data_IF_824865497514
#
_entry.id   IF_824865497514
#
_cell.length_a   1.000
_cell.length_b   1.000
_cell.length_c   1.000
_cell.angle_alpha   90.00
_cell.angle_beta   90.00
_cell.angle_gamma   90.00
#
_symmetry.space_group_name_H-M   'P 1'
#
loop_
_entity.id
_entity.type
_entity.pdbx_description
1 polymer ?
#
# COMPACT_ATOMS: atom_id res chain seq x y z
N UNK A 1 -0.22 40.77 -2.60
CA UNK A 1 -1.26 40.05 -3.98
C UNK A 1 -1.74 38.50 -3.30
N UNK A 2 -2.92 38.29 -3.20
CA UNK A 2 -3.26 37.16 -2.61
C UNK A 2 -3.13 36.18 -4.19
N UNK A 3 -3.04 34.92 -4.01
CA UNK A 3 -3.13 33.63 -5.07
C UNK A 3 -3.75 32.64 -4.37
N UNK A 4 -4.64 32.24 -5.54
CA UNK A 4 -5.15 30.42 -4.81
C UNK A 4 -4.71 29.66 -5.89
N UNK A 5 -4.45 28.61 -4.82
CA UNK A 5 -4.08 27.35 -5.92
C UNK A 5 -4.90 26.09 -5.15
N UNK A 6 -5.53 25.33 -6.49
CA UNK A 6 -6.20 23.79 -6.65
C UNK A 6 -5.61 22.98 -6.55
N UNK A 7 -5.74 21.62 -5.61
CA UNK A 7 -4.72 20.95 -5.47
C UNK A 7 -5.65 19.73 -5.57
N UNK A 8 -5.45 19.15 -6.29
CA UNK A 8 -6.03 16.93 -6.34
C UNK A 8 -5.46 16.16 -5.13
N UNK A 9 -5.77 16.16 -4.04
CA UNK A 9 -5.62 15.51 -3.49
C UNK A 9 -5.64 13.27 -4.03
N UNK A 10 -4.82 13.07 -3.91
CA UNK A 10 -5.22 11.56 -4.81
C UNK A 10 -3.99 10.44 -3.94
N UNK A 11 -3.87 10.55 -2.87
CA UNK A 11 -2.53 9.94 -1.71
C UNK A 11 -4.32 8.56 -1.46
N UNK A 12 -5.10 8.86 -0.90
CA UNK A 12 -6.13 7.73 -0.44
C UNK A 12 -6.75 7.08 -1.45
N UNK A 13 -6.84 7.43 -2.64
CA UNK A 13 -7.23 6.79 -3.66
C UNK A 13 -6.22 5.98 -4.02
N UNK A 14 -4.96 6.06 -4.16
CA UNK A 14 -3.72 5.40 -4.30
C UNK A 14 -3.63 4.33 -3.53
N UNK A 15 -3.91 4.60 -1.92
CA UNK A 15 -4.14 3.57 -1.35
C UNK A 15 -5.58 2.58 -1.41
N UNK A 16 -6.42 2.85 -1.60
CA UNK A 16 -7.58 2.12 -2.08
C UNK A 16 -7.17 1.57 -3.14
N UNK A 17 -6.68 1.75 -4.28
CA UNK A 17 -5.93 0.73 -5.52
C UNK A 17 -5.15 0.25 -5.28
N UNK A 18 -3.55 0.24 -3.95
CA UNK A 18 -3.03 -0.33 -3.76
C UNK A 18 -3.89 -1.74 -2.90
N UNK A 19 -4.24 -1.73 -2.14
CA UNK A 19 -5.11 -2.80 -1.33
C UNK A 19 -6.05 -3.98 -2.06
N UNK A 20 -7.15 -3.16 -3.13
CA UNK A 20 -7.97 -3.69 -4.17
C UNK A 20 -6.98 -4.82 -4.54
N UNK A 21 -5.66 -4.35 -5.45
CA UNK A 21 -4.81 -4.82 -5.90
C UNK A 21 -4.08 -6.02 -5.38
N UNK A 22 -4.09 -5.67 -4.12
CA UNK A 22 -3.36 -7.03 -3.04
C UNK A 22 -4.43 -8.11 -2.68
N UNK A 23 -5.59 -7.68 -2.46
CA UNK A 23 -6.85 -8.59 -2.46
C UNK A 23 -7.12 -8.86 -3.68
N UNK A 24 -6.75 -8.70 -4.81
CA UNK A 24 -6.66 -9.39 -5.70
C UNK A 24 -5.62 -10.60 -6.20
N UNK A 25 -4.59 -10.15 -5.79
CA UNK A 25 -3.47 -11.61 -5.12
C UNK A 25 -3.84 -12.07 -4.33
N UNK A 26 -4.52 -11.86 -3.01
CA UNK A 26 -4.98 -12.72 -2.17
C UNK A 26 -5.62 -13.79 -2.77
N UNK A 27 -7.04 -13.11 -3.42
CA UNK A 27 -8.02 -14.38 -4.72
C UNK A 27 -7.19 -15.02 -5.10
N UNK A 28 -6.00 -14.52 -5.74
CA UNK A 28 -5.19 -15.14 -6.92
C UNK A 28 -4.38 -16.02 -6.38
N UNK A 29 -3.88 -16.12 -5.27
CA UNK A 29 -3.18 -17.18 -4.23
C UNK A 29 -4.20 -18.46 -3.75
N UNK A 30 -5.48 -18.22 -3.46
CA UNK A 30 -6.48 -18.95 -3.14
C UNK A 30 -7.01 -19.64 -4.43
N UNK A 31 -7.20 -19.15 -5.27
CA UNK A 31 -7.34 -19.84 -6.58
C UNK A 31 -6.52 -20.63 -6.88
N UNK A 32 -5.08 -20.75 -6.91
CA UNK A 32 -4.11 -21.57 -6.81
C UNK A 32 -3.61 -22.18 -6.23
N UNK A 33 -3.91 -22.13 -4.84
CA UNK A 33 -3.63 -22.97 -3.57
C UNK A 33 -4.69 -23.52 -2.77
N UNK A 34 -5.44 -23.93 -3.40
CA UNK A 34 -7.22 -24.83 -3.55
C UNK A 34 -7.04 -25.38 -1.56
N UNK A 35 -6.03 -26.03 -1.41
CA UNK A 35 -5.80 -26.66 -0.36
C UNK A 35 -5.52 -26.41 0.57
N UNK A 36 -4.84 -24.88 0.63
CA UNK A 36 -4.59 -24.10 2.14
C UNK A 36 -5.75 -24.17 2.89
N UNK A 37 -5.11 -24.44 4.35
CA UNK A 37 -6.20 -24.47 5.47
C UNK A 37 -5.22 -23.11 6.61
N UNK A 38 -4.76 -21.93 6.07
CA UNK A 38 -4.45 -20.90 6.68
C UNK A 38 -4.10 -19.38 5.77
N UNK A 39 -4.39 -18.68 6.17
CA UNK A 39 -4.46 -17.04 5.51
C UNK A 39 -2.97 -17.09 5.67
N UNK A 40 -2.61 -16.46 3.90
CA UNK A 40 -0.99 -16.74 3.57
C UNK A 40 -0.42 -15.28 4.44
N UNK A 41 0.85 -15.34 4.33
CA UNK A 41 1.73 -14.66 4.92
C UNK A 41 1.67 -13.74 3.76
N UNK A 42 1.61 -12.25 3.94
CA UNK A 42 1.94 -11.33 2.82
C UNK A 42 2.90 -11.07 2.46
N UNK A 43 4.19 -11.00 3.80
CA UNK A 43 5.41 -10.99 3.09
C UNK A 43 6.12 -12.59 2.83
N UNK A 44 5.63 -13.24 2.48
CA UNK A 44 6.48 -14.83 2.51
C UNK A 44 5.52 -15.18 0.87
N UNK A 45 4.33 -15.65 1.29
CA UNK A 45 3.24 -16.72 0.51
C UNK A 45 2.91 -15.65 -0.64
N UNK A 46 2.52 -14.34 -0.41
CA UNK A 46 1.99 -13.75 -1.71
C UNK A 46 3.19 -12.69 -1.99
N UNK A 47 4.11 -12.28 -1.43
CA UNK A 47 4.74 -11.39 -1.84
C UNK A 47 5.90 -12.59 -2.01
N UNK A 48 6.10 -13.73 -2.79
CA UNK A 48 7.10 -14.87 -2.89
C UNK A 48 7.66 -14.07 -4.03
N UNK A 49 7.29 -13.44 -4.93
CA UNK A 49 7.50 -13.18 -6.18
C UNK A 49 7.50 -11.52 -6.20
N UNK A 50 7.48 -11.05 -5.48
CA UNK A 50 7.69 -9.07 -5.38
C UNK A 50 6.51 -8.49 -5.72
N UNK A 51 5.19 -9.66 -5.79
CA UNK A 51 4.08 -8.86 -6.21
C UNK A 51 3.63 -7.72 -5.43
N UNK A 52 3.47 -7.56 -3.79
CA UNK A 52 3.34 -6.83 -2.69
C UNK A 52 3.99 -5.91 -3.20
N UNK A 53 5.44 -5.66 -2.84
CA UNK A 53 6.63 -4.47 -3.46
C UNK A 53 6.02 -4.06 -4.77
N UNK A 54 6.18 -4.74 -6.14
CA UNK A 54 5.26 -4.01 -7.08
C UNK A 54 4.10 -3.43 -7.10
N UNK A 55 3.42 -4.19 -6.27
CA UNK A 55 1.66 -3.14 -6.22
C UNK A 55 2.15 -1.45 -5.24
N UNK A 56 2.39 -1.83 -4.57
CA UNK A 56 3.02 -0.66 -3.90
C UNK A 56 4.06 0.31 -4.61
N UNK A 57 4.69 -0.07 -5.19
CA UNK A 57 5.86 0.88 -6.38
C UNK A 57 5.40 1.81 -7.00
N UNK A 58 4.44 0.67 -7.74
CA UNK A 58 3.57 1.35 -8.89
C UNK A 58 2.33 2.12 -8.20
N UNK A 59 2.20 2.19 -6.97
CA UNK A 59 0.64 3.01 -6.62
C UNK A 59 1.68 4.43 -6.15
N UNK A 60 2.81 4.80 -6.01
CA UNK A 60 3.72 5.94 -6.17
C UNK A 60 3.55 6.84 -7.46
N UNK A 61 3.40 8.08 -6.63
CA UNK A 61 2.97 8.76 -7.97
C UNK A 61 4.63 9.41 -8.62
N UNK A 62 4.53 9.12 -9.74
CA UNK A 62 5.62 9.55 -10.86
C UNK A 62 5.86 10.96 -10.97
N UNK A 63 4.77 11.91 -11.07
CA UNK A 63 5.27 12.93 -11.28
C UNK A 63 5.42 14.04 -10.37
N UNK A 64 6.56 14.86 -10.71
CA UNK A 64 6.84 15.55 -9.51
C UNK A 64 5.76 16.90 -8.52
N UNK A 65 4.70 17.10 -9.66
CA UNK A 65 3.82 17.91 -8.92
C UNK A 65 2.56 17.13 -8.00
N UNK A 66 2.60 15.86 -8.44
CA UNK A 66 1.55 15.23 -7.90
C UNK A 66 2.68 14.51 -6.20
N UNK A 67 3.67 14.13 -6.26
CA UNK A 67 4.73 13.96 -5.26
C UNK A 67 4.75 15.53 -4.02
N UNK A 68 5.01 16.70 -5.08
CA UNK A 68 5.28 17.61 -4.00
C UNK A 68 3.90 18.41 -3.27
N UNK A 69 2.89 17.62 -3.60
CA UNK A 69 1.14 17.98 -3.96
C UNK A 69 0.66 17.18 -2.55
N UNK A 70 0.78 15.61 -2.89
CA UNK A 70 1.20 14.87 -1.72
C UNK A 70 1.77 15.18 -0.36
N UNK A 71 3.28 15.60 -0.82
CA UNK A 71 3.97 15.90 1.02
C UNK A 71 3.74 17.71 1.38
N UNK A 72 2.61 18.29 0.65
CA UNK A 72 2.23 19.35 0.38
C UNK A 72 0.58 19.29 1.75
N UNK A 73 0.37 18.25 1.57
CA UNK A 73 -0.80 17.74 2.00
C UNK A 73 -0.83 16.75 3.53
N UNK A 74 -0.13 16.17 3.29
CA UNK A 74 0.43 15.39 4.04
C UNK A 74 1.63 14.93 4.97
N UNK A 75 2.11 15.35 4.51
CA UNK A 75 3.64 15.30 4.95
C UNK A 75 4.15 14.70 6.05
N UNK A 76 3.33 15.35 7.42
CA UNK A 76 3.58 14.39 8.62
C UNK A 76 2.86 13.40 8.91
N UNK A 77 2.29 12.48 7.94
CA UNK A 77 2.24 11.32 8.11
C UNK A 77 2.99 10.65 7.43
N UNK A 78 3.54 10.95 6.22
CA UNK A 78 4.53 10.62 5.61
C UNK A 78 5.95 10.83 6.32
N UNK A 79 6.33 11.40 7.07
CA UNK A 79 7.33 11.51 7.51
C UNK A 79 7.45 10.71 8.96
N UNK A 80 5.86 10.32 9.68
CA UNK A 80 6.18 9.15 10.16
C UNK A 80 6.01 7.89 9.55
N UNK A 81 5.24 7.68 8.29
CA UNK A 81 5.60 6.18 7.93
C UNK A 81 6.83 6.37 7.32
N UNK A 82 7.48 6.95 7.05
CA UNK A 82 9.64 7.02 6.40
C UNK A 82 10.10 6.32 8.06
N UNK A 83 10.18 7.17 9.32
CA UNK A 83 10.37 7.02 10.35
C UNK A 83 10.23 5.64 11.12
N UNK A 84 9.19 5.22 11.10
CA UNK A 84 8.08 3.76 11.11
C UNK A 84 9.30 2.74 10.41
N UNK A 85 9.56 3.06 9.30
CA UNK A 85 9.98 2.07 8.37
C UNK A 85 11.56 1.76 8.76
N UNK A 86 12.18 3.03 9.55
CA UNK A 86 13.54 3.11 9.85
C UNK A 86 14.88 3.03 9.12
N UNK A 87 14.37 3.00 7.57
CA UNK A 87 14.89 3.13 6.38
C UNK A 87 16.56 4.85 6.27
N UNK A 88 15.95 5.35 7.02
CA UNK A 88 17.39 6.92 6.66
C UNK A 88 17.09 7.49 7.76
N UNK A 89 17.65 8.99 7.41
CA UNK A 89 17.58 10.11 8.55
C UNK A 89 16.29 10.99 7.93
N UNK A 90 16.57 11.15 6.41
CA UNK A 90 15.63 11.91 5.77
C UNK A 90 14.87 11.32 4.49
N UNK A 91 13.45 12.07 4.87
CA UNK A 91 12.23 11.39 4.26
C UNK A 91 12.52 11.72 3.11
N UNK A 92 12.56 13.22 3.00
CA UNK A 92 13.30 13.35 1.90
C UNK A 92 13.63 13.67 0.98
N UNK A 93 14.92 12.44 0.98
CA UNK A 93 15.68 11.99 0.06
C UNK A 93 14.66 11.44 -1.07
N UNK A 94 16.01 11.31 -2.39
CA UNK A 94 14.87 11.07 -3.65
C UNK A 94 13.02 11.58 -3.64
N UNK A 95 13.02 13.13 -3.23
CA UNK A 95 11.98 14.17 -3.58
C UNK A 95 11.04 13.26 -2.48
N UNK A 96 11.14 12.09 -1.85
CA UNK A 96 10.37 11.61 -0.59
C UNK A 96 9.35 10.61 -1.08
N UNK A 97 9.48 10.22 -2.06
CA UNK A 97 8.81 8.88 -3.02
C UNK A 97 9.45 7.76 -1.98
N UNK A 98 10.25 7.83 -1.80
CA UNK A 98 10.40 6.41 -0.42
C UNK A 98 9.30 6.70 0.35
N UNK A 99 9.08 7.65 1.37
CA UNK A 99 8.00 7.95 2.44
C UNK A 99 6.48 7.74 1.92
N UNK A 100 6.33 8.47 1.13
CA UNK A 100 5.01 8.10 -0.14
C UNK A 100 4.62 6.16 -0.10
N UNK A 101 6.13 5.19 -0.58
CA UNK A 101 6.08 4.37 -0.55
C UNK A 101 5.99 3.78 0.61
N UNK A 102 7.01 3.79 2.10
CA UNK A 102 6.25 3.63 2.69
C UNK A 102 4.64 3.42 4.11
N UNK A 103 4.40 4.92 3.52
CA UNK A 103 3.10 5.14 3.81
C UNK A 103 1.98 3.97 3.44
N UNK A 104 1.78 4.28 1.80
CA UNK A 104 1.45 3.14 1.24
C UNK A 104 1.48 1.56 1.48
N UNK A 105 2.44 1.37 1.90
CA UNK A 105 2.65 -0.11 2.55
C UNK A 105 2.67 -0.65 4.05
N UNK A 106 2.71 0.84 4.53
CA UNK A 106 1.63 0.32 5.81
C UNK A 106 0.08 0.50 5.78
N UNK A 107 -0.47 0.98 5.11
CA UNK A 107 -1.78 1.03 5.07
C UNK A 107 -2.29 -0.48 4.25
N UNK A 108 -1.37 -0.68 3.16
CA UNK A 108 -1.35 -2.06 2.67
C UNK A 108 -1.39 -3.27 3.95
N UNK A 109 -0.80 -3.52 5.02
CA UNK A 109 -0.22 -3.91 5.53
C UNK A 109 -1.37 -3.79 6.92
N UNK A 110 -1.17 -2.78 7.38
CA UNK A 110 -2.58 -2.59 7.99
C UNK A 110 -4.31 -3.19 8.36
N UNK A 111 -4.46 -2.98 6.54
CA UNK A 111 -5.58 -3.53 6.14
C UNK A 111 -5.69 -5.07 6.11
N UNK A 112 -4.39 -5.80 5.56
CA UNK A 112 -4.26 -7.01 5.83
C UNK A 112 -4.31 -7.64 7.19
N UNK A 113 -3.57 -6.81 8.38
CA UNK A 113 -3.69 -7.71 9.63
C UNK A 113 -4.93 -7.51 10.02
N UNK A 114 -5.57 -6.50 9.78
CA UNK A 114 -7.68 -6.59 10.03
C UNK A 114 -8.46 -7.03 9.36
N UNK A 115 -8.26 -7.21 7.59
CA UNK A 115 -9.54 -7.57 6.98
C UNK A 115 -9.20 -8.93 6.05
N UNK A 116 -7.83 -9.08 6.03
CA UNK A 116 -7.50 -10.42 4.90
C UNK A 116 -8.39 -11.27 5.65
N UNK A 117 -8.18 -12.07 7.24
CA UNK A 117 -9.19 -13.33 7.53
C UNK A 117 -10.39 -13.51 7.11
N UNK A 118 -10.97 -12.19 6.77
CA UNK A 118 -12.48 -11.92 6.77
C UNK A 118 -12.24 -12.68 4.90
N UNK A 119 -11.31 -12.06 4.20
CA UNK A 119 -11.53 -12.62 3.28
C UNK A 119 -11.28 -13.86 2.57
N UNK A 120 -10.05 -14.37 3.64
CA UNK A 120 -10.08 -16.32 3.54
C UNK A 120 -11.44 -16.67 3.74
N UNK A 121 -11.86 -16.40 5.54
CA UNK A 121 -13.21 -17.04 5.64
C UNK A 121 -14.45 -17.18 4.89
N UNK A 122 -14.68 -16.11 3.87
CA UNK A 122 -15.32 -16.22 2.58
C UNK A 122 -15.00 -17.07 1.74
N UNK A 123 -13.93 -17.26 1.32
CA UNK A 123 -13.19 -18.28 0.32
C UNK A 123 -13.43 -19.56 0.88
N UNK A 124 -13.33 -19.48 2.14
CA UNK A 124 -13.44 -21.51 2.77
C UNK A 124 -14.80 -21.75 2.88
N UNK A 125 -15.79 -20.98 2.79
CA UNK A 125 -16.89 -21.27 2.85
C UNK A 125 -17.45 -21.55 1.89
N UNK A 126 -17.10 -20.70 0.54
CA UNK A 126 -17.64 -20.62 -0.57
C UNK A 126 -17.21 -22.23 -1.03
N UNK A 127 -16.10 -22.76 -0.40
CA UNK A 127 -16.07 -24.20 -0.93
C UNK A 127 -16.96 -25.44 -0.28
N UNK A 128 -17.44 -25.05 0.88
CA UNK A 128 -18.48 -26.09 1.12
C UNK A 128 -19.56 -26.51 0.85
#
# INVERSE_FOLDING_TARGET
MKRTIEIEDTLDNRVECAIDEVKSELENYLKENPDTDSLPCINNDLDYSGAIHSIVDSSVPIYTHEIKSTWYLHGSELEEAYENAGVGDNPMENDGMSAIYFYIMDKVQEWYNNEAEEVFEKWMESKK
#
